data_IF_527861161865
#
_entry.id   IF_527861161865
#
_cell.length_a   1.000
_cell.length_b   1.000
_cell.length_c   1.000
_cell.angle_alpha   90.00
_cell.angle_beta   90.00
_cell.angle_gamma   90.00
#
_symmetry.space_group_name_H-M   'P 1'
#
loop_
_entity.id
_entity.type
_entity.pdbx_description
1 polymer ?
#
# COMPACT_ATOMS: atom_id res chain seq x y z
N UNK A 1 -9.78 -27.10 25.04
CA UNK A 1 -10.43 -25.39 25.03
C UNK A 1 -9.46 -24.62 25.35
N UNK A 2 -9.46 -23.59 24.63
CA UNK A 2 -10.40 -22.47 24.55
C UNK A 2 -10.17 -22.37 22.74
N UNK A 3 -11.21 -21.42 22.33
CA UNK A 3 -11.26 -21.48 21.21
C UNK A 3 -11.35 -19.52 21.10
N UNK A 4 -10.70 -19.30 19.99
CA UNK A 4 -10.52 -17.65 19.69
C UNK A 4 -11.72 -18.10 18.66
N UNK A 5 -12.53 -17.44 18.92
CA UNK A 5 -13.97 -16.72 17.97
C UNK A 5 -14.75 -16.22 18.33
N UNK A 6 -14.70 -14.99 18.17
CA UNK A 6 -15.55 -13.95 18.32
C UNK A 6 -15.05 -12.73 17.86
N UNK A 7 -14.51 -12.44 16.52
CA UNK A 7 -14.44 -11.48 15.86
C UNK A 7 -15.71 -10.76 14.85
N UNK A 8 -16.79 -11.20 15.12
CA UNK A 8 -17.68 -10.66 14.09
C UNK A 8 -17.92 -9.59 14.10
N UNK A 9 -18.70 -8.73 13.42
CA UNK A 9 -19.51 -7.45 13.78
C UNK A 9 -18.92 -6.29 13.98
N UNK A 10 -18.95 -5.38 12.19
CA UNK A 10 -19.57 -5.48 11.17
C UNK A 10 -18.70 -5.03 10.05
N UNK A 11 -19.04 -6.11 8.64
CA UNK A 11 -18.64 -5.15 7.64
C UNK A 11 -19.39 -4.17 7.15
N UNK A 12 -18.62 -2.80 7.82
CA UNK A 12 -19.88 -2.00 7.31
C UNK A 12 -19.74 -1.73 5.93
N UNK A 13 -21.02 -1.95 4.91
CA UNK A 13 -21.04 -1.55 3.95
C UNK A 13 -20.59 -1.05 3.55
N UNK A 14 -19.30 -0.19 2.46
CA UNK A 14 -19.15 0.83 1.96
C UNK A 14 -20.07 1.05 0.38
N UNK A 15 -20.26 2.94 0.97
CA UNK A 15 -21.11 3.28 -0.29
C UNK A 15 -20.30 4.58 -0.74
N UNK A 16 -19.42 4.33 -1.88
CA UNK A 16 -18.62 5.35 -2.92
C UNK A 16 -17.69 6.50 -2.29
N UNK A 17 -16.77 6.43 -2.70
CA UNK A 17 -15.61 7.58 -2.89
C UNK A 17 -15.81 8.70 -3.79
N UNK A 18 -15.89 8.67 -4.88
CA UNK A 18 -16.20 10.07 -5.64
C UNK A 18 -17.47 10.59 -5.30
N UNK A 19 -18.58 10.18 -4.11
CA UNK A 19 -19.14 11.23 -4.23
C UNK A 19 -19.12 12.29 -2.84
N UNK A 20 -18.28 11.86 -2.17
CA UNK A 20 -17.49 12.50 -1.11
C UNK A 20 -16.83 13.83 -1.58
N UNK A 21 -16.04 13.80 -2.89
CA UNK A 21 -15.83 14.91 -3.32
C UNK A 21 -16.35 15.70 -4.43
N UNK A 22 -17.45 14.60 -5.19
CA UNK A 22 -18.30 14.95 -6.00
C UNK A 22 -18.95 16.73 -6.16
N UNK A 23 -19.09 17.12 -4.80
CA UNK A 23 -19.37 18.54 -4.62
C UNK A 23 -18.57 19.40 -4.73
N UNK A 24 -17.22 19.04 -5.16
CA UNK A 24 -16.44 19.85 -5.82
C UNK A 24 -17.17 20.01 -7.76
N UNK A 25 -17.03 21.34 -8.38
CA UNK A 25 -17.67 21.99 -9.18
C UNK A 25 -19.10 21.28 -10.00
N UNK A 26 -19.90 21.37 -8.94
CA UNK A 26 -20.85 20.87 -8.82
C UNK A 26 -21.24 19.64 -9.67
N UNK A 27 -20.48 17.96 -9.56
CA UNK A 27 -20.62 17.32 -10.24
C UNK A 27 -22.08 16.82 -9.85
N UNK A 28 -22.23 16.93 -8.20
CA UNK A 28 -23.57 15.80 -7.92
C UNK A 28 -24.23 16.45 -8.30
N UNK A 29 -24.74 17.55 -8.66
CA UNK A 29 -25.95 18.20 -9.76
C UNK A 29 -26.04 18.31 -11.19
N UNK A 30 -24.48 17.72 -11.70
CA UNK A 30 -24.71 17.82 -12.97
C UNK A 30 -25.02 16.14 -13.18
N UNK A 31 -24.58 15.51 -12.51
CA UNK A 31 -24.49 13.60 -12.66
C UNK A 31 -26.43 13.35 -12.22
N UNK A 32 -27.24 14.25 -11.24
CA UNK A 32 -28.29 14.31 -11.26
C UNK A 32 -29.28 14.67 -12.54
N UNK A 33 -28.57 15.63 -13.22
CA UNK A 33 -29.12 16.42 -14.33
C UNK A 33 -29.42 15.14 -15.08
N UNK A 34 -28.26 14.26 -15.20
CA UNK A 34 -27.53 13.18 -16.54
C UNK A 34 -28.87 11.91 -16.00
N UNK A 35 -28.70 11.70 -14.75
CA UNK A 35 -28.96 10.29 -14.43
C UNK A 35 -31.09 10.77 -14.59
N UNK A 36 -31.87 11.76 -13.73
CA UNK A 36 -33.08 11.92 -14.59
C UNK A 36 -32.93 11.73 -16.14
N UNK A 37 -32.14 12.03 -17.32
CA UNK A 37 -32.34 11.86 -18.45
C UNK A 37 -32.23 10.13 -19.20
N UNK A 38 -31.51 9.63 -17.88
CA UNK A 38 -31.70 8.02 -18.10
C UNK A 38 -32.18 6.89 -17.63
N UNK A 39 -32.94 7.89 -16.90
CA UNK A 39 -33.74 7.17 -15.41
C UNK A 39 -34.38 5.65 -16.17
N UNK A 40 -35.43 6.41 -17.08
CA UNK A 40 -36.29 5.28 -17.90
C UNK A 40 -35.47 4.16 -18.63
N UNK A 41 -33.74 3.89 -18.74
CA UNK A 41 -33.12 2.95 -18.87
C UNK A 41 -32.40 2.73 -17.82
N UNK A 42 -32.27 3.60 -16.86
CA UNK A 42 -30.88 2.77 -15.79
C UNK A 42 -31.82 3.16 -14.42
N UNK A 43 -32.56 3.00 -13.90
CA UNK A 43 -33.66 3.16 -12.89
C UNK A 43 -32.85 3.07 -11.42
N UNK A 44 -31.70 2.93 -11.41
CA UNK A 44 -30.47 3.12 -10.32
C UNK A 44 -29.51 4.07 -10.51
N UNK A 45 -29.61 4.68 -11.29
CA UNK A 45 -28.46 5.69 -11.95
C UNK A 45 -27.84 6.55 -10.55
N UNK A 46 -28.42 6.90 -10.07
CA UNK A 46 -27.77 7.80 -9.04
C UNK A 46 -27.37 6.68 -7.67
N UNK A 47 -28.18 6.03 -7.64
CA UNK A 47 -27.63 5.00 -6.22
C UNK A 47 -26.33 3.85 -7.30
N UNK A 48 -26.12 3.73 -8.00
CA UNK A 48 -25.65 2.77 -8.61
C UNK A 48 -23.75 3.67 -8.71
N UNK A 49 -23.71 5.41 -8.26
CA UNK A 49 -22.50 6.06 -7.85
C UNK A 49 -22.18 5.32 -6.76
N UNK A 50 -22.45 4.33 -5.83
CA UNK A 50 -21.75 3.62 -4.63
C UNK A 50 -21.12 2.50 -5.08
N UNK A 51 -19.75 2.86 -5.12
CA UNK A 51 -18.80 1.65 -5.19
C UNK A 51 -18.01 1.13 -3.78
N UNK A 52 -18.70 -0.20 -3.54
CA UNK A 52 -18.45 -0.52 -1.97
C UNK A 52 -16.97 -1.41 -1.95
N UNK A 53 -15.89 -0.95 -2.85
CA UNK A 53 -14.43 -1.78 -2.25
C UNK A 53 -13.24 -1.00 -3.35
N UNK A 54 -13.04 0.06 -3.03
CA UNK A 54 -12.08 0.72 -3.86
C UNK A 54 -11.63 2.22 -2.73
N UNK A 55 -10.16 1.87 -2.86
CA UNK A 55 -9.63 3.18 -1.93
C UNK A 55 -8.26 3.63 -3.15
N UNK A 56 -8.60 4.65 -2.71
CA UNK A 56 -7.85 5.55 -3.70
C UNK A 56 -7.20 6.60 -2.50
N UNK A 57 -5.70 6.92 -3.26
CA UNK A 57 -4.77 7.95 -2.81
C UNK A 57 -5.39 8.90 -3.39
N UNK A 58 -4.54 10.45 -2.72
CA UNK A 58 -5.63 11.44 -2.64
C UNK A 58 -5.12 12.00 -4.56
N UNK A 59 -3.82 11.80 -5.24
CA UNK A 59 -3.90 11.88 -6.55
C UNK A 59 -4.75 11.25 -7.37
N UNK A 60 -4.80 9.69 -7.00
CA UNK A 60 -5.68 9.24 -7.72
C UNK A 60 -7.13 9.50 -7.74
N UNK A 61 -7.61 10.39 -6.96
CA UNK A 61 -9.16 10.35 -6.26
C UNK A 61 -9.17 12.54 -7.62
N UNK A 62 -8.31 12.93 -7.22
CA UNK A 62 -8.44 14.08 -7.96
C UNK A 62 -8.17 13.76 -9.77
N UNK A 63 -7.30 13.41 -9.92
CA UNK A 63 -7.56 12.44 -11.05
C UNK A 63 -8.54 12.21 -11.96
N UNK A 64 -9.51 11.29 -10.68
CA UNK A 64 -10.87 10.82 -11.10
C UNK A 64 -11.81 11.85 -11.08
N UNK A 65 -11.72 12.77 -10.04
CA UNK A 65 -12.51 13.62 -10.16
C UNK A 65 -12.76 14.57 -10.90
N UNK A 66 -11.57 15.22 -11.73
CA UNK A 66 -11.43 15.88 -13.20
C UNK A 66 -11.45 15.22 -14.50
N UNK A 67 -11.32 14.15 -14.65
CA UNK A 67 -11.50 12.83 -15.52
C UNK A 67 -13.14 12.88 -15.57
N UNK A 68 -14.05 12.78 -14.70
CA UNK A 68 -15.15 12.67 -14.54
C UNK A 68 -16.21 14.08 -15.00
N UNK A 69 -15.64 15.22 -14.39
CA UNK A 69 -15.69 16.64 -14.88
C UNK A 69 -16.17 16.85 -15.91
N UNK A 70 -15.29 16.32 -16.72
CA UNK A 70 -14.65 16.70 -18.35
C UNK A 70 -15.55 15.55 -19.06
N UNK A 71 -15.87 14.69 -18.41
CA UNK A 71 -16.61 13.30 -19.14
C UNK A 71 -18.15 13.82 -19.63
N UNK A 72 -18.44 14.21 -18.21
CA UNK A 72 -19.66 14.88 -17.71
C UNK A 72 -20.19 16.06 -18.61
N UNK A 73 -19.22 17.16 -18.76
CA UNK A 73 -18.99 18.05 -19.56
C UNK A 73 -19.09 18.42 -21.13
N UNK A 74 -18.47 16.96 -21.72
CA UNK A 74 -19.00 16.40 -22.98
C UNK A 74 -20.17 15.99 -23.08
N UNK A 75 -20.55 15.05 -22.77
CA UNK A 75 -21.71 14.44 -22.62
C UNK A 75 -23.57 15.70 -22.39
N UNK A 76 -23.10 16.67 -21.81
CA UNK A 76 -24.38 17.97 -21.78
C UNK A 76 -23.84 18.41 -22.68
N UNK A 77 -22.79 18.91 -23.22
CA UNK A 77 -22.33 19.24 -24.59
C UNK A 77 -22.97 18.74 -26.19
N UNK A 78 -22.85 17.19 -25.97
CA UNK A 78 -23.16 16.51 -27.30
C UNK A 78 -24.47 16.14 -26.71
N UNK A 79 -25.10 16.25 -25.79
CA UNK A 79 -26.52 15.80 -25.56
C UNK A 79 -26.69 14.29 -25.81
N UNK A 80 -25.32 13.88 -24.96
CA UNK A 80 -25.11 12.23 -25.15
C UNK A 80 -25.05 11.17 -24.16
N UNK A 81 -26.41 11.80 -22.97
CA UNK A 81 -26.66 11.61 -21.19
C UNK A 81 -26.55 9.44 -21.42
N UNK A 82 -27.08 8.65 -22.53
CA UNK A 82 -26.84 7.02 -22.51
C UNK A 82 -25.64 7.08 -23.04
N UNK A 83 -24.28 7.47 -22.70
CA UNK A 83 -23.27 7.02 -22.78
C UNK A 83 -22.79 6.92 -21.32
N UNK A 84 -23.50 7.70 -20.11
CA UNK A 84 -23.55 7.55 -19.26
C UNK A 84 -22.96 6.14 -18.11
N UNK A 85 -23.82 5.37 -18.38
CA UNK A 85 -23.78 3.65 -18.47
C UNK A 85 -22.31 3.06 -18.68
N UNK A 86 -21.98 3.27 -19.78
CA UNK A 86 -20.83 2.92 -20.21
C UNK A 86 -19.26 3.49 -19.80
N UNK A 87 -19.77 4.96 -19.27
CA UNK A 87 -18.33 5.64 -18.51
C UNK A 87 -18.06 5.12 -17.24
N UNK A 88 -19.49 4.83 -16.73
CA UNK A 88 -20.08 4.35 -15.21
C UNK A 88 -19.07 3.11 -15.15
N UNK A 89 -19.34 1.88 -15.98
CA UNK A 89 -18.79 0.67 -16.25
C UNK A 89 -17.36 0.30 -16.57
N UNK A 90 -16.69 1.80 -17.04
CA UNK A 90 -15.14 1.95 -17.23
C UNK A 90 -14.40 2.19 -16.17
N UNK A 91 -15.31 3.37 -15.42
CA UNK A 91 -14.79 3.52 -14.14
C UNK A 91 -14.44 2.36 -13.18
N UNK A 92 -15.40 1.50 -13.05
CA UNK A 92 -15.82 0.58 -12.21
C UNK A 92 -14.88 -0.73 -12.65
N UNK A 93 -14.80 -1.34 -13.61
CA UNK A 93 -14.09 -2.25 -14.04
C UNK A 93 -12.70 -2.20 -14.65
N UNK A 94 -12.56 -0.73 -14.96
CA UNK A 94 -10.98 -0.63 -15.49
C UNK A 94 -9.99 0.31 -14.45
N UNK A 95 -10.84 1.74 -14.62
CA UNK A 95 -9.87 2.98 -13.95
C UNK A 95 -9.70 2.71 -12.89
N UNK A 96 -10.76 1.96 -11.49
CA UNK A 96 -10.26 2.09 -10.37
C UNK A 96 -9.51 0.50 -10.00
N UNK A 97 -9.95 -0.49 -10.57
CA UNK A 97 -8.75 -1.63 -10.13
C UNK A 97 -7.32 -1.34 -10.82
N UNK A 98 -6.87 -0.37 -11.80
CA UNK A 98 -5.99 0.29 -12.08
C UNK A 98 -5.43 1.03 -11.31
N UNK A 99 -6.09 1.93 -10.37
CA UNK A 99 -5.28 2.83 -9.21
C UNK A 99 -5.25 2.24 -8.44
N UNK A 100 -6.36 1.13 -8.14
CA UNK A 100 -5.78 0.24 -6.63
C UNK A 100 -4.62 -0.19 -6.74
N UNK A 101 -4.42 -0.86 -7.96
CA UNK A 101 -3.43 -1.49 -8.01
C UNK A 101 -2.19 -0.63 -7.60
N UNK A 102 -2.06 0.79 -8.87
CA UNK A 102 -1.07 1.22 -8.07
C UNK A 102 -0.90 2.18 -6.82
N UNK A 103 -2.19 2.46 -6.18
CA UNK A 103 -2.35 2.82 -4.66
C UNK A 103 -1.91 2.15 -3.34
N UNK A 104 -1.64 0.98 -3.26
CA UNK A 104 -0.83 0.36 -2.91
C UNK A 104 0.38 1.02 -2.72
N UNK A 105 0.72 1.32 -1.80
CA UNK A 105 1.99 2.64 -2.10
C UNK A 105 3.28 1.99 -2.53
N UNK A 106 4.30 2.17 -3.48
CA UNK A 106 5.63 1.86 -4.11
C UNK A 106 5.91 1.64 -2.74
N UNK A 107 6.43 0.25 -2.98
CA UNK A 107 7.55 -0.19 -1.34
C UNK A 107 8.86 0.93 -1.38
N UNK A 108 8.91 1.92 -0.07
CA UNK A 108 9.46 3.19 0.11
C UNK A 108 10.27 2.73 0.75
N UNK A 109 11.36 3.37 1.50
CA UNK A 109 12.76 2.93 2.29
C UNK A 109 12.32 3.82 3.66
N UNK A 110 12.85 2.66 4.53
CA UNK A 110 12.80 3.02 6.21
C UNK A 110 13.32 4.34 6.38
N UNK A 111 12.75 5.46 6.68
CA UNK A 111 13.21 6.93 6.86
C UNK A 111 14.26 6.79 8.37
N UNK A 112 13.57 5.64 9.10
CA UNK A 112 14.78 5.80 9.75
C UNK A 112 14.68 4.18 10.58
N UNK A 113 16.16 3.73 10.68
CA UNK A 113 16.53 1.69 11.16
C UNK A 113 15.78 1.22 12.31
N UNK A 114 14.71 2.20 13.23
CA UNK A 114 13.62 1.95 13.98
C UNK A 114 12.25 1.37 14.09
N UNK A 115 11.85 2.38 12.21
CA UNK A 115 10.69 1.71 12.15
C UNK A 115 10.70 0.60 10.57
N UNK A 116 9.48 -0.40 10.77
CA UNK A 116 9.78 -1.52 9.61
C UNK A 116 9.10 -0.79 8.45
N UNK A 117 8.12 0.47 8.65
CA UNK A 117 7.24 0.61 7.75
C UNK A 117 8.52 1.74 6.61
N UNK A 118 7.96 1.49 5.21
CA UNK A 118 8.92 2.38 4.11
C UNK A 118 8.12 3.49 4.14
N UNK A 119 7.66 4.32 5.46
CA UNK A 119 6.68 5.31 4.64
C UNK A 119 5.29 4.82 5.34
N UNK A 120 4.40 6.12 5.19
CA UNK A 120 2.65 6.07 4.91
C UNK A 120 2.26 6.69 3.70
N UNK A 121 1.17 6.49 3.11
CA UNK A 121 0.52 7.21 2.57
C UNK A 121 -0.89 7.30 2.95
N UNK A 122 -1.73 8.26 2.60
CA UNK A 122 -3.08 8.84 3.25
C UNK A 122 -4.01 8.08 2.16
N UNK A 123 -4.58 7.16 2.38
CA UNK A 123 -5.77 6.69 1.35
C UNK A 123 -7.28 7.10 2.11
N UNK A 124 -7.83 7.62 0.51
CA UNK A 124 -9.17 7.58 1.61
C UNK A 124 -10.15 6.36 1.71
N UNK A 125 -10.98 6.50 2.71
CA UNK A 125 -12.18 5.33 2.77
C UNK A 125 -13.21 5.70 1.91
N UNK A 126 -13.51 5.27 0.71
CA UNK A 126 -14.40 5.80 0.07
C UNK A 126 -16.12 5.08 0.34
N UNK A 127 -16.17 4.74 1.50
CA UNK A 127 -17.64 4.75 2.18
C UNK A 127 -17.73 5.82 3.50
N UNK A 128 -16.60 6.54 3.96
CA UNK A 128 -16.62 7.31 5.21
C UNK A 128 -16.58 8.57 4.86
N UNK A 129 -15.94 8.59 3.91
CA UNK A 129 -14.71 9.97 3.44
C UNK A 129 -14.09 10.46 4.04
N UNK A 130 -13.33 9.65 5.07
CA UNK A 130 -12.37 9.99 6.08
C UNK A 130 -11.62 8.98 5.12
N UNK A 131 -10.22 10.22 5.41
CA UNK A 131 -8.99 10.00 4.97
C UNK A 131 -8.33 8.60 6.52
N UNK A 132 -7.45 7.69 5.74
CA UNK A 132 -6.54 7.21 6.96
C UNK A 132 -5.39 7.00 6.26
N UNK A 133 -4.09 6.87 7.48
CA UNK A 133 -3.49 6.02 7.05
C UNK A 133 -2.88 4.89 7.07
N UNK A 134 -2.20 4.61 6.22
CA UNK A 134 -1.65 2.99 5.36
C UNK A 134 -0.46 2.82 5.65
N UNK A 135 0.00 2.11 6.40
CA UNK A 135 1.58 2.15 6.14
C UNK A 135 2.32 0.92 5.03
N UNK A 136 2.92 1.79 4.35
CA UNK A 136 3.46 1.39 3.20
C UNK A 136 4.64 -0.02 3.53
N UNK A 137 4.35 -1.05 2.10
CA UNK A 137 5.29 -2.30 2.60
C UNK A 137 6.89 -1.77 2.24
N UNK A 138 8.04 -2.49 3.79
CA UNK A 138 8.88 -1.93 3.15
C UNK A 138 9.75 -2.79 2.16
N UNK A 139 10.39 -1.52 1.35
CA UNK A 139 11.73 -2.57 0.26
C UNK A 139 12.61 -2.65 0.90
N UNK A 140 12.87 -3.88 0.59
CA UNK A 140 14.00 -5.22 0.76
C UNK A 140 15.27 -4.20 0.91
N UNK A 141 15.37 -3.91 -0.41
CA UNK A 141 16.75 -3.59 0.09
C UNK A 141 16.67 -1.71 -0.57
N UNK A 142 17.34 -0.67 0.67
CA UNK A 142 17.07 0.30 0.07
C UNK A 142 18.57 0.99 -0.14
N UNK A 143 19.77 0.76 0.74
CA UNK A 143 20.70 1.10 0.11
C UNK A 143 21.50 0.45 -0.35
N UNK A 144 22.15 0.38 -1.41
CA UNK A 144 23.44 -0.73 -1.86
C UNK A 144 24.27 -0.34 -0.96
N UNK A 145 24.72 -2.09 -0.55
CA UNK A 145 26.06 -1.46 -0.03
C UNK A 145 26.32 -1.26 1.66
N UNK A 146 25.34 -1.50 2.70
CA UNK A 146 25.56 -0.97 3.79
C UNK A 146 25.64 -2.32 4.90
N UNK A 147 24.95 -3.12 4.32
CA UNK A 147 24.66 -4.76 5.34
C UNK A 147 26.11 -5.04 5.20
N UNK A 148 26.82 -5.79 4.22
CA UNK A 148 27.78 -6.55 4.45
C UNK A 148 29.12 -6.32 5.78
N UNK A 149 29.09 -4.62 5.67
CA UNK A 149 30.02 -3.98 7.27
C UNK A 149 30.21 -4.48 8.33
N UNK A 150 28.70 -5.31 8.84
CA UNK A 150 28.29 -5.38 10.09
C UNK A 150 28.26 -6.89 10.08
N UNK A 151 27.92 -7.45 9.22
CA UNK A 151 28.07 -9.04 9.09
C UNK A 151 29.39 -9.54 9.04
N UNK A 152 30.13 -8.96 8.06
CA UNK A 152 31.09 -8.95 7.56
C UNK A 152 32.66 -8.77 8.89
N UNK A 153 32.51 -8.03 9.80
CA UNK A 153 33.14 -7.60 10.76
C UNK A 153 32.70 -8.13 11.77
N UNK A 154 31.55 -9.35 11.86
CA UNK A 154 31.29 -9.77 13.18
C UNK A 154 32.17 -11.42 12.73
N UNK A 155 32.08 -11.81 11.25
CA UNK A 155 32.68 -13.13 10.94
C UNK A 155 34.12 -13.02 10.54
N UNK A 156 34.82 -11.36 10.56
CA UNK A 156 35.94 -11.54 10.82
C UNK A 156 36.36 -11.54 12.45
N UNK A 157 35.84 -11.41 12.79
CA UNK A 157 35.87 -11.33 14.30
C UNK A 157 35.68 -12.46 15.17
N UNK A 158 34.91 -13.57 14.52
CA UNK A 158 34.35 -15.09 14.95
C UNK A 158 35.90 -15.70 14.28
N UNK A 159 35.92 -15.99 13.05
CA UNK A 159 37.30 -16.39 12.91
C UNK A 159 38.70 -16.40 13.30
N UNK A 160 39.16 -14.97 13.48
CA UNK A 160 39.94 -14.42 14.14
C UNK A 160 40.06 -15.17 15.42
N UNK A 161 39.55 -14.62 16.56
CA UNK A 161 39.37 -15.06 17.54
C UNK A 161 39.25 -16.93 17.91
N UNK A 162 38.74 -17.69 16.82
CA UNK A 162 39.00 -19.36 16.64
C UNK A 162 40.46 -19.87 16.61
N UNK A 163 40.85 -19.05 15.34
CA UNK A 163 42.47 -18.83 15.11
C UNK A 163 43.44 -18.51 16.23
N UNK A 164 42.83 -17.52 16.93
CA UNK A 164 43.94 -17.00 17.70
C UNK A 164 43.35 -18.16 19.67
N UNK A 165 42.66 -18.88 19.33
CA UNK A 165 42.46 -19.76 20.51
C UNK A 165 43.11 -20.83 20.34
N UNK A 166 42.94 -21.59 18.89
CA UNK A 166 43.75 -23.10 18.35
C UNK A 166 45.32 -22.31 18.55
N UNK A 167 45.79 -21.08 18.17
CA UNK A 167 47.23 -20.99 18.35
C UNK A 167 47.76 -21.10 20.07
N UNK A 168 46.59 -20.63 20.64
CA UNK A 168 47.08 -20.49 22.18
C UNK A 168 47.08 -22.20 22.82
N UNK A 169 46.06 -22.56 22.11
CA UNK A 169 46.01 -24.09 22.66
C UNK A 169 46.75 -25.45 22.46
N UNK A 170 47.65 -24.81 21.19
CA UNK A 170 48.87 -25.68 20.20
C UNK A 170 50.16 -25.09 21.10
N UNK A 171 50.43 -23.67 21.21
CA UNK A 171 51.46 -23.18 22.44
C UNK A 171 51.29 -24.46 23.45
N UNK A 172 50.30 -23.91 23.78
CA UNK A 172 49.50 -24.83 25.63
C UNK A 172 50.56 -26.22 25.56
N UNK A 173 50.08 -26.97 24.32
CA UNK A 173 49.91 -28.56 24.13
C UNK A 173 51.55 -29.16 23.99
N UNK A 174 52.30 -28.04 23.05
CA UNK A 174 54.14 -27.68 22.98
C UNK A 174 54.49 -27.38 24.39
N UNK A 175 54.22 -26.78 24.40
CA UNK A 175 54.99 -26.08 25.96
C UNK A 175 55.00 -27.38 27.33
N UNK A 176 53.80 -28.04 27.38
CA UNK A 176 53.84 -29.05 28.06
C UNK A 176 54.49 -30.61 27.44
N UNK A 177 54.30 -30.80 26.46
CA UNK A 177 55.41 -31.93 25.36
C UNK A 177 56.95 -31.26 25.94
N UNK A 178 57.35 -30.28 25.62
CA UNK A 178 58.62 -29.89 26.28
C UNK A 178 58.87 -29.91 27.33
N UNK A 179 58.28 -29.44 28.30
CA UNK A 179 58.31 -29.76 29.61
C UNK A 179 58.05 -31.17 30.23
N UNK A 180 57.18 -32.26 29.71
CA UNK A 180 57.60 -33.25 30.06
C UNK A 180 58.37 -34.11 29.20
N UNK A 181 58.94 -33.41 28.42
CA UNK A 181 60.54 -34.01 27.64
C UNK A 181 61.89 -33.76 28.93
N UNK A 182 61.76 -32.44 29.07
CA UNK A 182 62.94 -32.04 30.06
C UNK A 182 62.69 -32.11 31.83
N UNK A 183 61.66 -32.94 32.06
CA UNK A 183 61.84 -33.80 32.99
C UNK A 183 61.52 -35.39 33.35
N UNK A 184 62.50 -35.93 31.92
CA UNK A 184 63.01 -37.32 31.98
C UNK A 184 64.45 -37.10 31.64
#
# INVERSE_FOLDING_TARGET
MWTLALGGVFLATAQACVLCHLSDRDLSGRLARLCNQVEARWETCEASWTFPAFALDEVSTNKVIEKTHRVLRVMEIKGSPSSLPLYWQWLQKVKFPEYTREAFCAPACPLARLSPAGGSTVLYNCSTCQSFAVHCWPLKRCLPGSHDLREARILLLSVFTTVLLLGVLSLVVESRHFKAKSDM
#
